data_IF_820451992120
#
_entry.id   IF_820451992120
#
_cell.length_a   1.000
_cell.length_b   1.000
_cell.length_c   1.000
_cell.angle_alpha   90.00
_cell.angle_beta   90.00
_cell.angle_gamma   90.00
#
_symmetry.space_group_name_H-M   'P 1'
#
loop_
_entity.id
_entity.type
_entity.pdbx_description
1 polymer ?
#
# COMPACT_ATOMS: atom_id res chain seq x y z
N UNK A 1 -19.39 -15.28 0.18
CA UNK A 1 -18.12 -15.29 0.43
C UNK A 1 -17.61 -16.85 -0.01
N UNK A 2 -16.88 -16.81 -0.78
CA UNK A 2 -16.06 -18.09 -0.99
C UNK A 2 -15.16 -18.19 -0.26
N UNK A 3 -14.99 -18.21 1.22
CA UNK A 3 -13.64 -18.44 2.14
C UNK A 3 -12.77 -19.33 2.02
N UNK A 4 -11.49 -19.33 1.43
CA UNK A 4 -10.67 -19.90 0.57
C UNK A 4 -9.66 -20.20 1.41
N UNK A 5 -10.41 -19.57 3.16
CA UNK A 5 -9.16 -19.35 4.51
C UNK A 5 -8.39 -18.39 4.75
N UNK A 6 -7.74 -17.86 5.80
CA UNK A 6 -7.10 -16.93 6.15
C UNK A 6 -5.25 -16.64 5.79
N UNK A 7 -5.19 -15.45 5.27
CA UNK A 7 -4.21 -14.96 4.86
C UNK A 7 -3.57 -13.35 5.41
N UNK A 8 -2.20 -13.82 5.06
CA UNK A 8 -1.31 -12.19 5.65
C UNK A 8 -1.26 -11.38 4.65
N UNK A 9 -1.62 -9.84 5.11
CA UNK A 9 -1.65 -9.20 3.83
C UNK A 9 -1.49 -7.62 5.11
N UNK A 10 -1.10 -6.91 4.11
CA UNK A 10 -0.56 -5.29 4.48
C UNK A 10 -2.28 -4.80 4.41
N UNK A 11 -2.28 -3.82 5.26
CA UNK A 11 -3.56 -3.18 5.70
C UNK A 11 -4.12 -2.30 4.29
N UNK A 12 -2.83 -1.34 3.44
CA UNK A 12 -3.15 -0.68 2.48
C UNK A 12 -3.94 -1.88 1.35
N UNK A 13 -3.52 -2.98 0.97
CA UNK A 13 -4.22 -4.08 0.02
C UNK A 13 -5.49 -4.32 0.37
N UNK A 14 -5.86 -4.87 1.81
CA UNK A 14 -7.41 -5.01 1.92
C UNK A 14 -8.12 -3.37 3.10
N UNK A 15 -8.14 -2.51 2.85
CA UNK A 15 -8.70 -1.67 3.77
C UNK A 15 -10.02 -1.56 2.78
N UNK A 16 -10.18 -1.54 2.02
CA UNK A 16 -11.43 -1.28 0.98
C UNK A 16 -12.58 -2.59 1.45
N UNK A 17 -11.65 -3.89 1.39
CA UNK A 17 -12.40 -4.79 1.48
C UNK A 17 -12.69 -5.38 3.04
N UNK A 18 -11.82 -4.29 4.17
CA UNK A 18 -12.56 -4.09 5.49
C UNK A 18 -13.58 -3.21 5.31
N UNK A 19 -13.25 -2.54 4.78
CA UNK A 19 -14.44 -1.23 4.84
C UNK A 19 -15.94 -1.78 4.18
N UNK A 20 -15.60 -2.67 3.28
CA UNK A 20 -17.23 -3.29 2.68
C UNK A 20 -17.37 -4.48 3.68
N UNK A 21 -16.85 -4.37 4.43
CA UNK A 21 -17.29 -5.62 5.05
C UNK A 21 -16.87 -7.32 4.55
N UNK A 22 -16.00 -7.29 3.15
CA UNK A 22 -16.02 -8.34 2.64
C UNK A 22 -15.00 -9.01 3.45
N UNK A 23 -13.39 -8.88 3.97
CA UNK A 23 -13.05 -9.46 4.82
C UNK A 23 -13.15 -8.97 6.04
N UNK A 24 -12.68 -9.54 7.13
CA UNK A 24 -12.32 -9.30 9.25
C UNK A 24 -11.10 -9.59 8.73
N UNK A 25 -10.55 -8.73 10.16
CA UNK A 25 -9.07 -8.66 10.50
C UNK A 25 -9.40 -8.89 12.10
N UNK A 26 -9.78 -10.21 12.38
CA UNK A 26 -10.06 -10.72 13.69
C UNK A 26 -8.92 -10.18 14.75
N UNK A 27 -7.42 -10.07 14.10
CA UNK A 27 -6.54 -9.88 14.81
C UNK A 27 -6.12 -8.58 15.08
N UNK A 28 -6.43 -7.54 14.10
CA UNK A 28 -5.79 -6.06 14.17
C UNK A 28 -4.79 -6.33 13.14
N UNK A 29 -3.96 -4.63 12.87
CA UNK A 29 -2.88 -5.30 12.14
C UNK A 29 -1.96 -4.38 13.34
N UNK A 30 -0.42 -5.02 13.31
CA UNK A 30 0.75 -4.31 13.88
C UNK A 30 1.66 -3.35 12.98
N UNK A 31 2.11 -2.38 13.37
CA UNK A 31 3.52 -1.34 12.52
C UNK A 31 4.48 -2.55 12.33
N UNK A 32 4.85 -2.38 11.05
CA UNK A 32 6.24 -2.69 10.77
C UNK A 32 7.57 -1.95 10.01
N UNK A 33 8.68 -2.45 9.89
CA UNK A 33 9.88 -1.45 9.42
C UNK A 33 9.38 -1.39 7.72
N UNK A 34 8.37 -2.53 7.24
CA UNK A 34 8.28 -2.14 5.66
C UNK A 34 8.04 -1.21 5.24
N UNK A 35 8.42 -0.74 3.96
CA UNK A 35 8.20 0.35 3.19
C UNK A 35 7.91 0.20 1.86
N UNK A 36 6.68 1.10 1.12
CA UNK A 36 6.87 0.75 -0.37
C UNK A 36 7.50 1.88 -0.73
N UNK A 37 8.35 1.65 -1.62
CA UNK A 37 8.82 2.59 -2.13
C UNK A 37 9.11 2.80 -3.72
N UNK A 38 9.11 4.23 -4.22
CA UNK A 38 9.45 4.16 -5.93
C UNK A 38 10.59 4.01 -6.64
N UNK A 39 11.69 2.67 -6.75
CA UNK A 39 12.44 2.86 -7.52
C UNK A 39 12.78 3.74 -8.73
N UNK A 40 13.90 4.63 -8.53
CA UNK A 40 14.07 4.60 -9.79
C UNK A 40 15.64 4.42 -10.32
N UNK A 41 16.28 3.77 -11.27
CA UNK A 41 17.48 4.17 -11.86
C UNK A 41 18.26 5.33 -11.96
N UNK A 42 19.20 5.37 -10.89
CA UNK A 42 20.43 6.49 -10.55
C UNK A 42 21.32 7.00 -12.05
N UNK A 43 21.22 5.92 -13.30
CA UNK A 43 21.97 6.40 -14.24
C UNK A 43 21.10 7.41 -15.26
N UNK A 44 20.05 7.22 -15.09
CA UNK A 44 18.34 7.84 -16.13
C UNK A 44 17.84 9.20 -15.08
N UNK A 45 18.29 10.47 -15.06
CA UNK A 45 17.84 11.83 -14.69
C UNK A 45 16.49 11.69 -15.68
N UNK A 46 15.52 11.06 -15.52
CA UNK A 46 14.23 11.35 -15.72
C UNK A 46 13.27 12.45 -14.85
N UNK A 47 13.08 13.47 -15.36
CA UNK A 47 12.46 14.26 -14.55
C UNK A 47 10.81 13.43 -14.41
N UNK A 48 10.19 13.01 -15.01
CA UNK A 48 9.14 12.17 -14.60
C UNK A 48 8.82 11.75 -13.55
N UNK A 49 10.60 11.33 -12.92
CA UNK A 49 10.41 10.29 -11.82
C UNK A 49 9.82 11.35 -10.47
N UNK A 50 10.92 12.63 -11.08
CA UNK A 50 10.55 13.31 -9.91
C UNK A 50 9.16 13.90 -9.51
N UNK A 51 8.44 14.13 -10.62
CA UNK A 51 7.13 14.33 -10.91
C UNK A 51 6.29 13.40 -10.47
N UNK A 52 6.49 12.12 -10.50
CA UNK A 52 5.67 11.03 -9.67
C UNK A 52 6.05 11.23 -8.39
N UNK A 53 7.29 11.19 -7.77
CA UNK A 53 7.47 11.50 -6.50
C UNK A 53 7.03 12.45 -5.42
N UNK A 54 6.68 13.50 -6.38
CA UNK A 54 6.28 14.45 -5.73
C UNK A 54 4.45 14.23 -5.60
N UNK A 55 4.21 13.91 -6.95
CA UNK A 55 2.39 13.63 -6.92
C UNK A 55 2.41 12.40 -5.87
N UNK A 56 2.92 11.40 -5.66
CA UNK A 56 2.65 10.52 -4.53
C UNK A 56 2.45 11.30 -3.41
N UNK A 57 3.75 11.59 -3.15
CA UNK A 57 3.76 12.59 -1.60
C UNK A 57 2.60 13.63 -1.23
N UNK A 58 1.98 14.57 -2.67
CA UNK A 58 0.54 14.93 -2.08
C UNK A 58 -0.44 14.14 -2.03
N UNK A 59 -0.93 13.04 -2.78
CA UNK A 59 -1.79 11.71 -2.88
C UNK A 59 -1.81 11.25 -1.51
N UNK A 60 -0.73 10.86 -0.90
CA UNK A 60 -0.44 10.19 0.32
C UNK A 60 -0.40 10.96 1.85
N UNK A 61 -0.10 11.79 1.79
CA UNK A 61 -0.20 13.44 2.59
C UNK A 61 -1.63 13.45 3.64
N UNK A 62 -2.18 12.30 3.79
CA UNK A 62 -3.54 12.56 4.44
C UNK A 62 -3.59 13.13 5.66
#
# INVERSE_FOLDING_TARGET
>A
MAGLGVAIAPEPLVRDDLAAGRLAAPWGFIETDARLALWVPARLHDPRAGRLAQWLREQLAG
#
